data_IF_588420980777
#
_entry.id   IF_588420980777
#
_cell.length_a   1.000
_cell.length_b   1.000
_cell.length_c   1.000
_cell.angle_alpha   90.00
_cell.angle_beta   90.00
_cell.angle_gamma   90.00
#
_symmetry.space_group_name_H-M   'P 1'
#
loop_
_entity.id
_entity.type
_entity.pdbx_description
1 polymer ?
#
# COMPACT_ATOMS: atom_id res chain seq x y z
N UNK A 1 20.65 -16.16 -6.88
CA UNK A 1 19.88 -15.84 -6.41
C UNK A 1 20.77 -14.87 -5.30
N UNK A 2 20.11 -13.78 -4.28
CA UNK A 2 20.85 -12.91 -3.67
C UNK A 2 20.40 -13.86 -2.22
N UNK A 3 21.32 -13.83 -1.34
CA UNK A 3 20.95 -13.95 -0.13
C UNK A 3 20.84 -13.17 0.80
N UNK A 4 21.33 -11.72 0.61
CA UNK A 4 21.33 -10.53 0.77
C UNK A 4 21.18 -9.42 -0.22
N UNK A 5 20.40 -8.31 0.31
CA UNK A 5 20.76 -7.25 -1.06
C UNK A 5 21.33 -5.71 -0.29
N UNK A 6 22.57 -4.68 -0.53
CA UNK A 6 22.33 -3.55 -0.66
C UNK A 6 20.89 -2.71 -0.65
N UNK A 7 20.91 -2.44 0.73
CA UNK A 7 19.99 -0.94 0.37
C UNK A 7 20.83 0.24 0.45
N UNK A 8 20.87 1.22 -0.19
CA UNK A 8 21.32 2.17 -0.06
C UNK A 8 20.10 3.48 0.33
N UNK A 9 20.09 4.27 1.82
CA UNK A 9 19.37 5.15 2.20
C UNK A 9 19.91 6.09 1.84
N UNK A 10 19.17 7.46 1.54
CA UNK A 10 19.89 8.24 1.07
C UNK A 10 18.80 9.50 1.57
N UNK A 11 19.58 10.56 2.30
CA UNK A 11 19.11 11.71 3.28
C UNK A 11 19.19 12.49 2.13
N UNK A 12 17.67 12.98 1.74
CA UNK A 12 17.73 13.85 0.28
C UNK A 12 16.18 14.64 0.87
N UNK A 13 16.30 15.21 2.03
CA UNK A 13 15.84 15.89 2.80
C UNK A 13 16.35 17.21 3.37
N UNK A 14 16.22 18.20 3.36
CA UNK A 14 16.70 19.35 4.22
C UNK A 14 17.06 19.43 5.95
N UNK A 15 16.64 17.82 6.56
CA UNK A 15 17.51 17.74 7.92
C UNK A 15 18.16 16.92 8.22
N UNK A 16 19.17 17.25 8.67
CA UNK A 16 20.17 16.27 9.43
C UNK A 16 19.91 15.24 10.37
N UNK A 17 18.43 15.62 11.30
CA UNK A 17 18.13 14.41 11.96
C UNK A 17 17.16 13.30 11.10
N UNK A 18 18.05 12.29 10.76
CA UNK A 18 16.45 11.72 9.86
C UNK A 18 16.60 10.09 9.85
N UNK A 19 16.00 9.19 10.48
CA UNK A 19 16.30 7.99 10.72
C UNK A 19 15.73 6.91 10.26
N UNK A 20 15.76 5.72 9.51
CA UNK A 20 15.86 4.62 9.08
C UNK A 20 15.55 3.37 10.00
N UNK A 21 14.59 3.02 9.47
CA UNK A 21 14.24 1.43 10.13
C UNK A 21 13.39 0.48 9.24
N UNK A 22 13.94 -0.93 9.09
CA UNK A 22 13.84 -1.87 8.30
C UNK A 22 13.16 -3.01 9.09
N UNK A 23 12.36 -3.42 8.95
CA UNK A 23 11.08 -4.32 9.52
C UNK A 23 10.70 -5.51 8.59
N UNK A 24 10.63 -6.91 9.36
CA UNK A 24 9.22 -7.49 8.70
C UNK A 24 9.37 -9.64 8.68
N UNK A 25 9.52 -10.53 7.71
CA UNK A 25 9.47 -11.64 8.60
C UNK A 25 10.99 -11.69 7.31
N UNK A 26 11.50 -13.03 9.01
CA UNK A 26 12.76 -13.17 8.31
C UNK A 26 12.14 -14.59 7.49
N UNK A 27 12.82 -14.81 6.01
CA UNK A 27 12.16 -15.78 5.09
C UNK A 27 13.03 -16.98 5.94
N UNK A 28 14.11 -17.45 6.45
CA UNK A 28 14.90 -18.39 6.53
C UNK A 28 14.21 -18.96 8.15
N UNK A 29 13.18 -18.20 8.97
CA UNK A 29 13.17 -19.31 9.73
C UNK A 29 11.52 -18.39 10.77
N UNK A 30 10.89 -17.50 9.31
CA UNK A 30 9.43 -17.12 10.01
C UNK A 30 9.42 -16.06 10.90
N UNK A 31 10.31 -15.62 11.26
CA UNK A 31 10.60 -14.68 12.69
C UNK A 31 10.56 -12.97 12.53
N UNK A 32 9.81 -12.44 13.24
CA UNK A 32 9.43 -11.16 13.07
C UNK A 32 11.38 -11.02 13.25
N UNK A 33 11.67 -9.82 12.35
CA UNK A 33 12.76 -9.33 11.81
C UNK A 33 13.01 -7.59 12.39
N UNK A 34 13.72 -7.11 12.77
CA UNK A 34 14.19 -5.73 12.71
C UNK A 34 15.61 -5.50 12.21
N UNK A 35 16.54 -4.96 11.41
CA UNK A 35 17.81 -4.35 11.46
C UNK A 35 18.16 -3.52 13.03
N UNK A 36 19.29 -3.92 13.57
CA UNK A 36 19.89 -2.95 14.61
C UNK A 36 20.34 -1.37 13.92
N UNK A 37 20.61 -0.43 14.68
CA UNK A 37 20.98 1.11 13.98
C UNK A 37 22.37 0.90 13.07
N UNK A 38 23.04 -0.11 12.93
CA UNK A 38 24.19 -0.26 12.00
C UNK A 38 23.85 -0.70 10.65
N UNK A 39 22.10 -0.69 10.84
CA UNK A 39 22.24 -1.32 9.18
C UNK A 39 21.68 -2.88 8.97
N UNK A 40 22.83 -3.76 9.61
CA UNK A 40 23.32 -4.71 9.56
C UNK A 40 22.71 -5.99 10.20
N UNK A 41 22.65 -5.68 11.13
CA UNK A 41 22.56 -6.89 12.66
C UNK A 41 21.10 -6.86 12.71
N UNK A 42 20.84 -8.30 12.48
CA UNK A 42 19.94 -8.70 12.55
C UNK A 42 19.03 -8.90 14.55
N UNK A 43 17.62 -7.97 14.64
CA UNK A 43 17.20 -8.14 15.50
C UNK A 43 15.77 -8.98 15.79
N UNK A 44 15.78 -10.06 16.06
CA UNK A 44 14.99 -10.83 16.46
C UNK A 44 13.96 -10.31 17.57
N UNK A 45 13.28 -9.60 17.71
CA UNK A 45 12.34 -9.36 19.38
C UNK A 45 11.91 -10.41 20.00
N UNK A 46 11.80 -10.88 21.77
CA UNK A 46 11.66 -11.49 22.22
C UNK A 46 9.91 -11.11 23.10
N UNK A 47 9.77 -12.71 23.72
CA UNK A 47 8.50 -12.10 24.33
C UNK A 47 8.47 -11.00 25.36
N UNK A 48 7.97 -9.90 25.34
CA UNK A 48 7.78 -9.13 26.04
C UNK A 48 7.29 -9.29 27.69
N UNK A 49 7.49 -8.30 28.61
CA UNK A 49 7.15 -8.70 29.75
C UNK A 49 5.64 -7.81 29.66
N UNK A 50 5.35 -6.91 29.19
CA UNK A 50 3.73 -6.50 29.24
C UNK A 50 3.50 -5.93 27.57
N UNK A 51 2.41 -5.66 27.20
CA UNK A 51 1.81 -4.93 25.86
C UNK A 51 2.22 -3.98 26.02
N UNK A 52 2.61 -3.28 24.97
CA UNK A 52 3.19 -2.07 24.37
C UNK A 52 4.25 -1.44 25.28
N UNK A 53 5.39 -3.01 25.38
CA UNK A 53 6.91 -2.98 25.87
C UNK A 53 8.08 -1.91 24.33
N UNK A 54 9.10 -1.39 24.91
CA UNK A 54 9.70 -0.91 23.82
C UNK A 54 10.68 -1.93 23.01
N UNK A 55 11.58 -1.49 22.34
CA UNK A 55 12.16 -2.62 21.23
C UNK A 55 13.60 -2.80 22.72
N UNK A 56 13.84 -3.79 22.82
CA UNK A 56 15.19 -4.02 23.66
C UNK A 56 16.19 -3.79 23.21
N UNK A 57 16.80 -3.35 21.58
CA UNK A 57 18.04 -3.20 20.76
C UNK A 57 17.44 -1.82 20.02
N UNK A 58 18.28 -0.42 20.11
CA UNK A 58 17.65 0.52 18.97
C UNK A 58 17.59 -0.07 17.76
N UNK A 59 16.88 0.36 16.71
CA UNK A 59 17.02 -0.25 15.91
C UNK A 59 16.75 1.46 14.56
N UNK A 60 17.37 2.15 15.45
CA UNK A 60 17.15 3.60 14.50
C UNK A 60 18.30 3.76 13.98
N UNK A 61 18.86 3.44 12.35
CA UNK A 61 19.57 3.63 11.35
C UNK A 61 20.01 5.26 10.96
N UNK A 62 21.18 5.88 11.43
CA UNK A 62 20.91 7.28 11.60
C UNK A 62 21.62 7.76 10.01
N UNK A 63 20.81 8.66 9.25
CA UNK A 63 20.90 8.61 8.43
C UNK A 63 22.23 10.52 7.89
N UNK A 64 22.20 11.03 8.77
CA UNK A 64 23.11 12.11 9.46
C UNK A 64 22.67 13.73 8.23
N UNK A 65 23.25 14.24 8.13
CA UNK A 65 22.94 15.43 6.92
C UNK A 65 22.55 14.78 5.98
N UNK A 66 21.93 16.23 5.01
CA UNK A 66 21.24 16.13 4.12
C UNK A 66 22.32 15.41 3.05
N UNK A 67 22.29 14.75 1.70
CA UNK A 67 22.85 14.72 0.59
C UNK A 67 23.60 13.27 1.44
N UNK A 68 23.57 12.63 2.49
CA UNK A 68 24.17 11.75 2.60
C UNK A 68 24.00 10.30 2.34
N UNK A 69 24.54 9.10 2.35
CA UNK A 69 24.30 7.59 2.08
C UNK A 69 24.73 6.79 3.05
N UNK A 70 23.62 6.26 3.75
CA UNK A 70 24.20 4.71 4.30
C UNK A 70 23.48 3.66 3.74
N UNK A 71 24.25 2.36 3.84
CA UNK A 71 23.78 0.97 3.53
C UNK A 71 23.87 0.25 4.33
N UNK A 72 22.43 -0.19 4.35
CA UNK A 72 22.24 -1.64 4.94
C UNK A 72 22.29 -3.06 4.32
N UNK A 73 22.51 -4.02 5.27
CA UNK A 73 22.36 -4.86 4.07
C UNK A 73 21.12 -5.98 4.59
N UNK A 74 20.44 -6.29 3.61
CA UNK A 74 19.04 -6.80 4.01
C UNK A 74 19.10 -8.19 3.51
N UNK A 75 18.72 -9.13 4.41
CA UNK A 75 18.39 -10.80 4.03
C UNK A 75 17.10 -10.55 3.19
N UNK A 76 16.70 -11.94 2.83
CA UNK A 76 15.19 -11.95 2.77
C UNK A 76 14.33 -11.95 3.80
N UNK A 77 13.39 -11.13 3.44
CA UNK A 77 12.20 -10.77 4.31
C UNK A 77 11.15 -10.59 3.43
N UNK A 78 9.98 -11.15 3.66
CA UNK A 78 8.57 -11.28 3.40
C UNK A 78 8.13 -10.00 4.53
N UNK A 79 7.23 -9.17 3.31
CA UNK A 79 6.20 -7.86 4.65
C UNK A 79 7.41 -7.08 5.02
N UNK A 80 8.00 -6.69 4.61
CA UNK A 80 9.55 -5.69 4.82
C UNK A 80 8.60 -4.51 4.57
N UNK A 81 9.16 -3.55 5.35
CA UNK A 81 9.18 -2.29 4.94
C UNK A 81 10.36 -1.29 5.88
N UNK A 82 10.33 -0.16 4.78
CA UNK A 82 11.74 0.96 4.71
C UNK A 82 10.92 2.43 5.90
N UNK A 83 10.94 1.97 7.09
CA UNK A 83 10.86 3.32 7.32
C UNK A 83 11.58 4.65 7.61
N UNK A 84 11.30 5.34 7.46
CA UNK A 84 11.89 6.99 7.47
C UNK A 84 11.23 7.73 8.48
N UNK A 85 12.21 8.57 9.80
CA UNK A 85 10.88 9.37 10.00
C UNK A 85 12.26 10.82 10.49
N UNK A 86 11.59 11.96 10.49
CA UNK A 86 12.73 13.19 10.21
C UNK A 86 12.55 14.01 11.46
N UNK A 87 13.37 14.58 12.08
CA UNK A 87 13.08 15.26 13.09
C UNK A 87 13.24 14.37 14.80
N UNK A 88 12.48 13.15 15.03
CA UNK A 88 11.49 12.81 15.71
C UNK A 88 12.10 11.24 14.98
N UNK A 89 12.59 10.21 16.32
CA UNK A 89 12.92 8.88 16.17
C UNK A 89 11.30 7.96 16.26
N UNK A 90 11.22 7.36 15.18
CA UNK A 90 9.91 6.42 15.06
C UNK A 90 10.22 5.49 16.78
N UNK A 91 8.58 5.37 17.52
CA UNK A 91 8.67 4.05 18.26
C UNK A 91 7.99 3.12 18.12
N UNK A 92 8.67 1.87 17.68
CA UNK A 92 8.21 0.44 17.74
C UNK A 92 7.39 0.04 19.09
N UNK A 93 6.81 -0.99 19.52
CA UNK A 93 6.29 -1.59 20.23
C UNK A 93 6.26 -2.74 20.48
N UNK A 94 6.26 -3.92 21.58
CA UNK A 94 6.26 -5.15 21.49
C UNK A 94 4.69 -5.36 22.02
N UNK A 95 4.25 -6.83 21.64
CA UNK A 95 3.33 -7.01 22.82
C UNK A 95 3.79 -9.03 23.12
N UNK A 96 3.59 -9.26 23.93
CA UNK A 96 3.35 -10.43 24.32
C UNK A 96 2.54 -11.91 22.75
N UNK A 97 3.59 -12.52 22.47
CA UNK A 97 3.25 -13.21 21.61
C UNK A 97 4.79 -13.99 20.56
N UNK A 98 6.17 -12.92 20.56
CA UNK A 98 6.27 -11.36 20.75
C UNK A 98 5.69 -11.09 19.13
N UNK A 99 5.03 -9.87 19.66
CA UNK A 99 4.31 -9.15 17.93
C UNK A 99 4.78 -7.77 17.67
N UNK A 100 5.82 -7.48 17.10
CA UNK A 100 5.30 -6.23 16.16
C UNK A 100 4.72 -5.26 16.68
N UNK A 101 4.38 -4.05 17.18
CA UNK A 101 3.21 -3.63 17.24
C UNK A 101 4.38 -1.72 16.47
N UNK A 102 3.44 -2.08 14.92
CA UNK A 102 3.93 -1.07 14.45
C UNK A 102 3.86 0.88 14.34
N UNK A 103 4.20 1.73 14.37
CA UNK A 103 4.03 3.13 14.41
C UNK A 103 2.43 3.15 13.67
N UNK A 104 1.29 3.92 14.34
CA UNK A 104 0.17 4.31 14.14
C UNK A 104 -0.15 5.60 13.87
N UNK A 105 -0.58 6.31 12.52
CA UNK A 105 -1.09 7.66 12.30
C UNK A 105 -2.50 7.62 12.96
N UNK A 106 -3.32 6.69 12.95
CA UNK A 106 -4.59 6.25 13.32
C UNK A 106 -5.41 6.65 14.82
N UNK A 107 -4.18 6.23 15.30
CA UNK A 107 -4.72 6.08 17.20
C UNK A 107 -3.74 7.78 17.52
N UNK A 108 -4.96 8.10 18.11
CA UNK A 108 -3.63 9.68 18.31
C UNK A 108 -3.40 9.31 19.86
N UNK A 109 -3.10 8.67 20.75
CA UNK A 109 -2.38 8.07 21.88
C UNK A 109 -1.07 7.19 21.40
N UNK A 110 -0.94 7.02 20.21
CA UNK A 110 0.06 6.30 19.44
C UNK A 110 1.29 7.11 19.79
N UNK A 111 2.41 7.07 20.44
CA UNK A 111 3.93 7.62 20.74
C UNK A 111 4.38 8.07 19.28
N UNK A 112 3.88 7.58 18.17
CA UNK A 112 4.65 7.62 16.77
C UNK A 112 3.57 8.77 16.29
N UNK A 113 2.45 8.98 16.78
CA UNK A 113 1.52 9.68 15.86
C UNK A 113 1.91 10.91 15.78
N UNK A 114 2.89 11.64 16.32
CA UNK A 114 3.21 13.31 16.43
C UNK A 114 4.60 12.90 15.29
N UNK A 115 4.96 11.81 15.05
CA UNK A 115 6.75 12.14 14.12
C UNK A 115 5.88 12.22 12.67
N UNK A 116 6.72 12.95 12.13
CA UNK A 116 7.26 13.22 10.58
C UNK A 116 7.55 11.78 10.18
N UNK A 117 6.88 10.79 9.60
CA UNK A 117 7.31 9.45 9.06
C UNK A 117 6.48 8.71 7.95
N UNK A 118 7.53 8.35 6.99
CA UNK A 118 6.44 7.61 5.50
C UNK A 118 7.51 6.26 5.95
N UNK A 119 6.69 5.36 4.57
CA UNK A 119 7.90 4.05 4.49
C UNK A 119 7.46 3.71 2.70
N UNK A 120 8.26 2.98 2.17
CA UNK A 120 7.67 2.06 1.57
C UNK A 120 7.86 0.41 1.70
N UNK A 121 7.30 -0.19 1.22
CA UNK A 121 6.93 -1.88 1.50
C UNK A 121 7.83 -2.75 0.39
N UNK A 122 8.36 -3.75 0.55
CA UNK A 122 9.05 -4.54 -0.30
C UNK A 122 9.48 -6.23 0.69
N UNK A 123 9.69 -7.18 -0.72
CA UNK A 123 9.40 -8.50 -0.08
C UNK A 123 10.73 -8.68 -0.86
N UNK A 124 11.94 -9.28 -0.46
CA UNK A 124 12.91 -9.39 -1.24
C UNK A 124 12.63 -11.59 -0.82
N UNK A 125 12.70 -11.89 -1.52
CA UNK A 125 12.91 -13.44 -1.91
C UNK A 125 13.81 -14.14 -2.47
N UNK A 126 13.88 -15.54 -2.99
CA UNK A 126 14.54 -16.11 -3.65
C UNK A 126 14.24 -15.58 -5.09
N UNK A 127 13.16 -15.53 -5.39
CA UNK A 127 12.45 -15.52 -6.85
C UNK A 127 12.49 -13.95 -7.29
N UNK A 128 12.69 -12.76 -6.36
CA UNK A 128 12.90 -11.27 -7.09
C UNK A 128 13.23 -10.77 -5.92
N UNK A 129 13.44 -9.53 -5.97
CA UNK A 129 12.94 -8.00 -5.02
C UNK A 129 11.76 -7.40 -6.07
N UNK A 130 10.56 -7.26 -4.51
CA UNK A 130 9.36 -6.48 -5.40
C UNK A 130 9.51 -5.32 -4.10
N UNK A 131 9.49 -4.58 -4.71
CA UNK A 131 9.26 -3.05 -3.64
C UNK A 131 8.28 -1.82 -4.41
N UNK A 132 7.54 -1.08 -3.27
CA UNK A 132 6.37 -0.27 -4.02
C UNK A 132 6.89 1.09 -2.98
N UNK A 133 6.06 2.37 -2.80
CA UNK A 133 6.28 3.62 -2.53
C UNK A 133 4.39 3.13 -2.15
N UNK A 134 3.67 3.59 -0.88
CA UNK A 134 2.45 3.68 -0.34
C UNK A 134 2.02 4.99 -0.05
N UNK A 135 0.52 5.15 -0.49
CA UNK A 135 -0.20 5.91 0.17
C UNK A 135 -1.74 5.28 0.67
N UNK A 136 -1.80 4.50 0.63
CA UNK A 136 -3.00 3.16 1.36
C UNK A 136 -3.47 3.96 2.27
N UNK A 137 -2.40 4.08 3.36
CA UNK A 137 -2.74 4.75 4.33
C UNK A 137 -2.77 6.03 4.80
N UNK A 138 -1.64 6.97 4.42
CA UNK A 138 -1.47 7.90 4.27
C UNK A 138 -0.69 8.83 3.01
N UNK A 139 -0.48 10.14 2.86
CA UNK A 139 0.53 11.08 3.01
C UNK A 139 1.02 11.46 3.95
N UNK A 140 2.49 11.59 3.77
CA UNK A 140 2.99 12.24 4.64
C UNK A 140 4.52 13.70 4.49
N UNK A 141 4.65 14.65 5.10
CA UNK A 141 5.78 15.59 4.69
C UNK A 141 7.43 14.63 4.70
N UNK A 142 7.42 13.01 4.05
CA UNK A 142 8.33 12.26 4.05
C UNK A 142 8.39 11.74 2.97
N UNK A 143 8.59 12.40 1.17
CA UNK A 143 8.25 11.87 0.43
C UNK A 143 9.26 10.94 0.19
N UNK A 144 9.02 9.94 -0.58
CA UNK A 144 10.33 8.86 -1.09
C UNK A 144 10.00 8.23 -2.54
N UNK A 145 11.32 8.26 -3.32
CA UNK A 145 11.66 7.44 -3.92
C UNK A 145 12.20 6.06 -4.06
N UNK A 146 12.30 5.72 -5.22
CA UNK A 146 12.39 4.06 -5.05
C UNK A 146 13.82 3.65 -6.39
N UNK A 147 14.58 3.39 -6.26
CA UNK A 147 15.66 3.11 -7.33
C UNK A 147 16.31 1.53 -7.27
N UNK A 148 15.72 0.38 -8.35
CA UNK A 148 16.02 -1.02 -8.56
C UNK A 148 17.11 -1.34 -9.64
N UNK A 149 18.15 -1.41 -9.57
CA UNK A 149 19.27 -1.60 -10.22
C UNK A 149 19.85 -2.98 -9.68
N UNK A 150 19.73 -3.80 -11.64
CA UNK A 150 19.86 -5.31 -11.52
C UNK A 150 21.28 -5.86 -12.15
N UNK A 151 21.23 -7.16 -12.37
CA UNK A 151 22.79 -7.59 -12.79
C UNK A 151 22.89 -7.00 -14.27
N UNK A 152 22.15 -7.64 -15.18
CA UNK A 152 22.33 -6.44 -16.64
C UNK A 152 22.46 -5.00 -16.65
N UNK A 153 22.35 -4.08 -15.87
CA UNK A 153 22.73 -3.12 -15.72
C UNK A 153 21.46 -2.08 -15.95
N UNK A 154 20.28 -3.02 -16.00
CA UNK A 154 19.14 -2.38 -16.22
C UNK A 154 18.65 -1.66 -14.59
N UNK A 155 17.96 -0.59 -14.76
CA UNK A 155 17.29 0.08 -13.71
C UNK A 155 15.86 0.43 -13.84
N UNK A 156 15.29 0.13 -12.89
CA UNK A 156 13.40 0.84 -12.68
C UNK A 156 13.87 2.20 -11.86
N UNK A 157 13.14 2.98 -11.69
CA UNK A 157 12.64 3.67 -10.78
C UNK A 157 11.01 4.58 -10.47
N UNK A 158 11.09 4.75 -9.51
CA UNK A 158 9.74 5.41 -9.07
C UNK A 158 9.96 6.77 -7.97
N UNK A 159 9.75 7.77 -8.60
CA UNK A 159 9.84 9.07 -8.31
C UNK A 159 9.89 9.63 -6.89
N UNK A 160 8.44 9.06 -6.29
CA UNK A 160 7.54 9.69 -5.47
C UNK A 160 7.02 10.98 -5.63
N UNK A 161 6.95 12.11 -4.65
CA UNK A 161 6.66 13.35 -4.45
C UNK A 161 7.58 14.13 -4.47
N UNK A 162 7.77 15.65 -4.83
CA UNK A 162 8.28 16.79 -4.55
C UNK A 162 8.52 16.89 -2.88
N UNK A 163 9.69 17.52 -2.22
CA UNK A 163 9.36 18.24 -0.89
C UNK A 163 8.43 19.04 -0.66
N UNK A 164 7.01 19.58 -2.26
CA UNK A 164 6.50 20.44 -1.34
C UNK A 164 5.29 19.67 -1.76
N UNK A 165 4.85 17.94 -2.01
CA UNK A 165 3.65 17.04 -2.53
C UNK A 165 3.05 17.28 -1.70
N UNK A 166 3.02 17.19 0.05
CA UNK A 166 2.05 17.31 0.90
C UNK A 166 1.05 18.48 0.69
N UNK A 167 1.78 19.91 0.49
CA UNK A 167 1.13 20.99 0.60
C UNK A 167 0.13 20.98 -0.82
N UNK A 168 0.51 20.68 -2.01
CA UNK A 168 0.15 20.24 -3.00
C UNK A 168 -1.11 19.85 -2.77
N UNK A 169 -1.26 18.31 -2.43
CA UNK A 169 -2.19 17.17 -2.53
C UNK A 169 -3.40 17.79 -1.27
N UNK A 170 -2.81 18.32 0.20
CA UNK A 170 -3.26 19.38 0.82
C UNK A 170 -4.41 20.62 -0.31
N UNK A 171 -3.46 20.92 -0.87
CA UNK A 171 -4.54 22.60 -1.18
C UNK A 171 -5.66 21.58 -2.77
N UNK A 172 -4.93 20.50 -3.43
CA UNK A 172 -5.78 20.16 -4.12
C UNK A 172 -7.53 19.24 -3.59
N UNK A 173 -6.91 18.56 -1.78
CA UNK A 173 -7.99 18.30 -1.80
C UNK A 173 -8.70 19.51 -1.13
N UNK A 174 -8.86 20.54 -0.44
CA UNK A 174 -9.27 22.02 -0.19
C UNK A 174 -10.07 22.39 -1.07
N UNK A 175 -9.76 22.60 -2.41
CA UNK A 175 -10.38 22.52 -3.29
C UNK A 175 -11.39 22.00 -4.43
N UNK A 176 -11.19 20.28 -4.31
CA UNK A 176 -11.76 19.26 -4.24
C UNK A 176 -13.31 19.62 -3.07
N UNK A 177 -13.28 19.73 -2.03
CA UNK A 177 -14.11 19.59 -0.81
C UNK A 177 -14.55 21.12 -1.20
N UNK A 178 -14.65 22.22 -1.57
CA UNK A 178 -15.07 23.07 -2.10
C UNK A 178 -16.06 23.07 -3.34
N UNK A 179 -15.69 21.83 -4.07
CA UNK A 179 -16.16 21.56 -5.48
C UNK A 179 -17.59 20.67 -5.14
N UNK A 180 -17.16 20.01 -4.24
CA UNK A 180 -17.74 18.78 -4.31
C UNK A 180 -18.80 18.48 -2.81
N UNK A 181 -18.55 19.55 -1.70
CA UNK A 181 -19.12 19.57 -0.76
C UNK A 181 -18.82 18.58 0.14
N UNK A 182 -17.96 17.29 0.00
CA UNK A 182 -17.64 16.38 -0.08
C UNK A 182 -16.42 16.61 1.35
N UNK A 183 -15.96 15.37 2.24
CA UNK A 183 -14.89 15.76 3.46
C UNK A 183 -13.50 16.02 3.15
N UNK A 184 -13.18 15.81 1.91
CA UNK A 184 -11.80 15.57 1.29
C UNK A 184 -11.10 16.51 2.47
N UNK A 185 -11.38 17.77 2.43
CA UNK A 185 -10.03 18.82 3.39
C UNK A 185 -10.24 18.14 4.63
N UNK A 186 -11.45 17.74 4.81
CA UNK A 186 -11.07 17.01 6.65
C UNK A 186 -9.63 15.95 6.82
N UNK A 187 -9.80 14.83 5.67
CA UNK A 187 -8.65 14.20 5.70
C UNK A 187 -7.13 14.98 6.22
N UNK A 188 -6.90 15.91 5.73
CA UNK A 188 -5.81 16.22 6.28
C UNK A 188 -5.70 17.08 7.99
N UNK A 189 -4.33 16.20 8.20
CA UNK A 189 -4.03 16.42 9.84
C UNK A 189 -3.23 17.48 9.93
N UNK A 190 -3.44 18.60 11.13
CA UNK A 190 -2.42 19.84 10.72
C UNK A 190 -1.89 19.52 12.13
N UNK A 191 -0.55 20.41 12.14
CA UNK A 191 0.32 20.54 13.67
C UNK A 191 0.86 22.05 13.46
N UNK A 192 0.72 22.19 14.42
CA UNK A 192 1.37 23.62 14.62
C UNK A 192 0.31 25.02 13.73
N UNK A 193 -0.64 24.40 12.69
CA UNK A 193 -0.94 25.23 11.55
C UNK A 193 -0.74 24.77 10.39
N UNK A 194 0.11 24.15 10.56
CA UNK A 194 0.93 23.29 9.54
C UNK A 194 0.18 21.93 8.78
N UNK A 195 0.57 21.71 7.20
CA UNK A 195 -0.08 20.33 6.63
C UNK A 195 0.71 19.71 7.60
N UNK A 196 0.40 17.84 8.30
CA UNK A 196 1.34 17.30 8.78
C UNK A 196 1.13 16.00 7.90
N UNK A 197 0.15 15.56 7.64
CA UNK A 197 -0.65 14.52 6.92
C UNK A 197 -1.54 14.76 6.23
N UNK A 198 -1.98 13.59 5.19
CA UNK A 198 -3.53 13.21 4.83
C UNK A 198 -3.52 11.96 5.08
N UNK A 199 -4.73 11.91 5.34
CA UNK A 199 -5.23 10.45 5.76
C UNK A 199 -6.37 9.73 4.82
N UNK A 200 -5.97 8.70 4.19
CA UNK A 200 -6.23 7.86 3.34
C UNK A 200 -7.91 8.08 3.51
N UNK A 201 -9.24 7.97 2.57
CA UNK A 201 -10.54 7.80 2.92
C UNK A 201 -10.94 6.85 4.14
N UNK A 202 -10.56 5.54 3.52
CA UNK A 202 -10.57 4.20 4.10
C UNK A 202 -10.19 4.55 5.35
N UNK A 203 -9.64 5.97 6.49
CA UNK A 203 -9.35 5.52 7.53
C UNK A 203 -9.80 7.28 7.97
N UNK A 204 -10.54 7.71 7.19
CA UNK A 204 -11.20 8.98 7.45
C UNK A 204 -12.28 9.07 8.50
N UNK A 205 -12.92 8.36 9.47
CA UNK A 205 -13.09 8.50 10.46
C UNK A 205 -12.55 8.58 12.17
N UNK A 206 -11.25 8.37 11.49
CA UNK A 206 -10.05 8.87 12.48
C UNK A 206 -9.93 10.12 12.76
N UNK A 207 -10.40 10.95 11.55
CA UNK A 207 -10.23 12.50 11.34
C UNK A 207 -11.69 13.00 10.83
N UNK A 208 -12.94 12.45 11.05
CA UNK A 208 -13.98 12.92 11.34
C UNK A 208 -14.78 13.13 9.49
N UNK A 209 -13.99 12.58 8.92
CA UNK A 209 -13.73 12.83 7.17
C UNK A 209 -14.93 11.73 7.34
N UNK A 210 -16.42 11.53 6.98
CA UNK A 210 -17.77 10.78 6.71
C UNK A 210 -17.86 11.22 5.27
N UNK A 211 -17.69 9.66 4.64
CA UNK A 211 -18.00 9.50 3.39
C UNK A 211 -18.80 8.80 2.87
N UNK A 212 -19.55 8.68 4.03
CA UNK A 212 -21.00 7.57 4.04
C UNK A 212 -21.77 8.12 2.91
N UNK A 213 -22.46 6.77 1.95
CA UNK A 213 -23.36 7.20 0.50
C UNK A 213 -22.44 8.10 -0.45
N UNK A 214 -21.22 7.79 -0.12
CA UNK A 214 -20.42 8.61 -1.57
C UNK A 214 -21.21 7.94 -2.60
N UNK A 215 -20.12 6.62 -2.83
CA UNK A 215 -20.18 5.58 -3.87
C UNK A 215 -21.41 5.17 -3.89
N UNK A 216 -22.65 5.27 -3.53
CA UNK A 216 -23.74 4.63 -3.37
C UNK A 216 -24.60 4.59 -5.36
N UNK A 217 -24.31 6.20 -4.99
CA UNK A 217 -25.44 6.57 -6.21
C UNK A 217 -24.74 5.66 -7.56
N UNK A 218 -23.46 5.62 -7.91
CA UNK A 218 -22.17 5.04 -8.78
C UNK A 218 -22.46 4.17 -8.78
N UNK A 219 -22.67 2.88 -7.74
CA UNK A 219 -23.09 1.57 -7.72
C UNK A 219 -24.39 1.25 -8.17
N UNK A 220 -25.63 1.88 -7.71
CA UNK A 220 -27.03 1.81 -8.41
C UNK A 220 -26.43 2.35 -9.79
N UNK A 221 -25.60 3.19 -10.26
CA UNK A 221 -26.18 3.35 -11.90
C UNK A 221 -25.08 2.13 -12.54
N UNK A 222 -24.24 2.09 -12.07
CA UNK A 222 -23.25 0.54 -12.67
C UNK A 222 -24.64 -0.99 -12.67
N UNK A 223 -25.08 -1.05 -11.55
CA UNK A 223 -26.45 -2.30 -11.83
C UNK A 223 -27.13 -2.01 -12.39
N UNK A 224 -28.19 -0.40 -12.79
CA UNK A 224 -28.80 -0.47 -13.91
C UNK A 224 -28.44 -0.35 -14.82
N UNK A 225 -27.18 -0.02 -15.25
CA UNK A 225 -26.64 0.02 -16.68
C UNK A 225 -26.52 -1.79 -17.01
N UNK A 226 -25.99 -2.44 -16.18
CA UNK A 226 -25.70 -3.64 -16.73
C UNK A 226 -27.04 -5.25 -16.29
N UNK A 227 -28.21 -4.28 -15.50
CA UNK A 227 -29.33 -5.03 -15.67
C UNK A 227 -29.78 -5.43 -17.11
N UNK A 228 -29.58 -4.53 -18.25
CA UNK A 228 -30.26 -4.54 -19.03
C UNK A 228 -29.92 -5.66 -20.01
N UNK A 229 -30.64 -6.46 -20.71
CA UNK A 229 -30.05 -8.10 -21.33
C UNK A 229 -28.73 -7.58 -22.07
N UNK A 230 -28.98 -6.61 -22.86
CA UNK A 230 -28.03 -6.51 -24.11
C UNK A 230 -26.45 -5.56 -23.74
N UNK A 231 -25.96 -5.73 -22.49
CA UNK A 231 -25.47 -4.63 -21.68
C UNK A 231 -24.36 -5.63 -20.90
N UNK A 232 -23.07 -6.13 -21.22
CA UNK A 232 -22.18 -6.57 -20.39
C UNK A 232 -20.84 -5.75 -20.78
N UNK A 233 -19.99 -6.08 -19.66
CA UNK A 233 -18.24 -6.02 -19.94
C UNK A 233 -17.78 -7.29 -19.73
N UNK A 234 -16.09 -7.41 -20.09
CA UNK A 234 -15.49 -8.42 -19.89
C UNK A 234 -14.23 -7.90 -18.56
N UNK A 235 -14.03 -9.34 -17.50
CA UNK A 235 -13.14 -8.97 -17.09
C UNK A 235 -11.82 -9.59 -17.06
N UNK A 236 -10.85 -9.03 -17.22
CA UNK A 236 -9.74 -10.38 -17.54
C UNK A 236 -9.39 -10.24 -15.87
N UNK A 237 -8.94 -11.46 -15.28
CA UNK A 237 -8.76 -11.67 -14.13
C UNK A 237 -7.51 -11.79 -13.65
N UNK A 238 -6.67 -11.27 -15.36
CA UNK A 238 -4.92 -11.81 -15.34
C UNK A 238 -4.79 -13.09 -14.56
N UNK A 239 -5.25 -14.20 -14.88
CA UNK A 239 -4.87 -15.59 -13.82
C UNK A 239 -5.28 -16.40 -14.59
N UNK A 240 -5.73 -18.02 -13.65
CA UNK A 240 -6.27 -18.56 -14.45
C UNK A 240 -7.22 -18.89 -14.65
N UNK A 241 -8.63 -18.09 -14.52
CA UNK A 241 -9.93 -18.04 -15.45
C UNK A 241 -9.67 -17.38 -16.65
N UNK A 242 -8.63 -16.60 -16.96
CA UNK A 242 -8.57 -15.73 -18.05
C UNK A 242 -9.77 -14.56 -17.94
N UNK A 243 -10.75 -14.20 -19.20
CA UNK A 243 -11.28 -13.16 -19.41
C UNK A 243 -12.40 -13.59 -19.08
N UNK A 244 -13.42 -13.09 -18.25
CA UNK A 244 -15.01 -13.39 -17.54
C UNK A 244 -16.05 -12.47 -18.02
N UNK A 245 -16.79 -12.60 -18.53
CA UNK A 245 -18.23 -11.53 -18.84
C UNK A 245 -18.87 -11.23 -17.55
N UNK A 246 -18.97 -9.89 -17.47
CA UNK A 246 -19.77 -9.34 -16.36
C UNK A 246 -20.91 -8.85 -16.62
N UNK A 247 -22.19 -9.10 -15.77
CA UNK A 247 -23.83 -8.88 -15.95
C UNK A 247 -24.89 -8.71 -14.74
N UNK A 248 -25.47 -8.01 -14.41
CA UNK A 248 -26.75 -7.92 -13.63
C UNK A 248 -27.26 -8.77 -13.79
N UNK A 249 -27.40 -10.00 -13.26
CA UNK A 249 -28.31 -10.82 -13.08
C UNK A 249 -29.28 -11.36 -12.13
N UNK A 250 -31.22 -10.85 -11.64
CA UNK A 250 -31.39 -11.31 -10.58
C UNK A 250 -30.55 -10.46 -9.38
N UNK A 251 -30.20 -9.63 -9.63
CA UNK A 251 -30.07 -8.07 -8.86
C UNK A 251 -28.97 -8.26 -8.60
N UNK A 252 -27.77 -9.12 -8.45
CA UNK A 252 -26.40 -9.39 -8.36
C UNK A 252 -25.79 -9.03 -9.41
N UNK A 253 -24.47 -8.33 -9.84
CA UNK A 253 -23.64 -8.99 -10.61
C UNK A 253 -22.99 -10.15 -10.68
N UNK A 254 -23.23 -10.66 -11.44
CA UNK A 254 -22.46 -11.65 -11.81
C UNK A 254 -21.11 -11.51 -12.71
N UNK A 255 -19.60 -12.02 -12.35
CA UNK A 255 -18.61 -12.59 -13.23
C UNK A 255 -18.32 -13.96 -13.19
N UNK A 256 -18.40 -14.39 -14.59
CA UNK A 256 -18.71 -15.94 -14.34
C UNK A 256 -19.32 -16.36 -13.76
N UNK A 257 -19.17 -17.38 -13.16
CA UNK A 257 -20.09 -18.02 -12.00
C UNK A 257 -20.37 -17.42 -10.77
N UNK A 258 -19.64 -16.05 -10.30
CA UNK A 258 -19.41 -15.90 -8.98
C UNK A 258 -20.56 -14.72 -9.53
N UNK A 259 -20.93 -14.29 -7.82
CA UNK A 259 -21.82 -13.33 -7.62
C UNK A 259 -21.30 -12.22 -6.52
N UNK A 260 -21.80 -10.99 -7.19
CA UNK A 260 -21.32 -9.83 -5.77
C UNK A 260 -23.01 -8.90 -5.74
N UNK A 261 -22.65 -8.66 -4.49
CA UNK A 261 -23.41 -7.47 -3.69
C UNK A 261 -23.56 -6.37 -4.15
N UNK A 262 -24.14 -5.56 -4.55
CA UNK A 262 -23.80 -3.94 -4.30
C UNK A 262 -22.78 -3.81 -3.21
N UNK A 263 -21.68 -3.32 -3.51
CA UNK A 263 -20.51 -2.56 -2.26
C UNK A 263 -21.14 -1.29 -1.95
N UNK A 264 -20.97 -0.78 -0.63
CA UNK A 264 -20.83 0.71 -0.18
C UNK A 264 -19.43 1.06 -0.12
N UNK A 265 -19.75 2.50 0.28
CA UNK A 265 -18.86 3.68 0.34
C UNK A 265 -17.23 2.76 0.94
N UNK A 266 -17.47 2.10 1.96
CA UNK A 266 -16.68 1.90 3.24
C UNK A 266 -15.78 0.21 2.39
N UNK A 267 -16.74 -0.20 1.34
CA UNK A 267 -16.18 -1.54 0.44
C UNK A 267 -15.43 -1.17 -0.45
N UNK A 268 -15.43 -0.16 -1.14
CA UNK A 268 -14.77 0.58 -2.28
C UNK A 268 -13.47 1.11 -1.75
N UNK A 269 -13.42 2.10 -0.57
CA UNK A 269 -11.91 2.55 -0.08
C UNK A 269 -10.73 1.83 0.24
N UNK A 270 -12.02 0.31 1.35
CA UNK A 270 -11.03 -0.27 1.96
C UNK A 270 -11.08 -1.61 0.90
N UNK A 271 -11.66 -1.66 -0.03
CA UNK A 271 -11.30 -3.23 -0.43
C UNK A 271 -10.69 -4.28 -0.09
N UNK A 272 -11.72 -4.22 1.16
CA UNK A 272 -11.38 -5.86 1.93
C UNK A 272 -12.68 -6.16 2.73
N UNK A 273 -13.74 -5.37 2.45
CA UNK A 273 -14.82 -5.76 3.11
C UNK A 273 -16.11 -6.15 1.94
N UNK A 274 -17.18 -6.39 2.68
CA UNK A 274 -18.79 -6.61 2.02
C UNK A 274 -18.07 -7.87 0.88
N UNK A 275 -18.80 -7.16 -0.82
CA UNK A 275 -18.26 -7.96 -1.61
C UNK A 275 -16.77 -7.99 -2.08
N UNK A 276 -15.96 -7.41 -1.21
CA UNK A 276 -14.46 -7.51 -1.74
C UNK A 276 -13.37 -8.11 -0.70
N UNK A 277 -14.68 -9.32 0.49
CA UNK A 277 -13.83 -9.86 1.23
C UNK A 277 -13.50 -11.26 0.10
N UNK A 278 -11.83 -11.75 0.70
CA UNK A 278 -11.20 -12.91 0.52
C UNK A 278 -11.68 -13.89 0.74
N UNK A 279 -11.58 -15.48 0.13
CA UNK A 279 -12.01 -16.45 0.73
C UNK A 279 -11.59 -17.80 -0.25
N UNK A 280 -12.14 -19.53 0.50
CA UNK A 280 -11.26 -20.13 0.03
C UNK A 280 -11.30 -20.00 -1.54
N UNK A 281 -12.05 -19.52 -2.31
CA UNK A 281 -12.34 -19.63 -4.24
C UNK A 281 -11.34 -18.63 -4.81
N UNK A 282 -10.58 -19.59 -5.48
CA UNK A 282 -9.83 -18.78 -6.51
C UNK A 282 -9.93 -18.20 -7.62
N UNK A 283 -11.10 -18.16 -8.43
CA UNK A 283 -12.02 -16.99 -9.34
C UNK A 283 -12.06 -15.57 -8.60
N UNK A 284 -13.14 -15.61 -7.38
CA UNK A 284 -13.50 -15.03 -6.51
C UNK A 284 -12.38 -13.73 -6.00
N UNK A 285 -11.53 -14.65 -5.55
CA UNK A 285 -10.19 -13.52 -5.59
C UNK A 285 -9.16 -13.44 -6.36
N UNK A 286 -9.36 -13.43 -7.69
CA UNK A 286 -8.49 -13.19 -8.95
C UNK A 286 -9.78 -11.62 -9.54
N UNK A 287 -11.14 -11.91 -9.73
CA UNK A 287 -12.02 -10.43 -9.67
C UNK A 287 -12.23 -9.86 -8.85
N UNK A 288 -11.94 -10.08 -7.64
CA UNK A 288 -11.77 -8.76 -6.90
C UNK A 288 -11.35 -7.77 -6.64
N UNK A 289 -9.92 -7.82 -7.26
CA UNK A 289 -9.22 -6.78 -7.31
C UNK A 289 -9.52 -5.91 -8.20
N UNK A 290 -9.37 -6.66 -9.38
CA UNK A 290 -9.91 -5.65 -10.46
C UNK A 290 -11.35 -4.88 -10.83
N UNK A 291 -12.06 -5.68 -9.95
CA UNK A 291 -13.45 -4.82 -9.78
C UNK A 291 -13.86 -3.98 -8.85
N UNK A 292 -12.75 -4.07 -7.72
CA UNK A 292 -12.14 -3.00 -6.45
C UNK A 292 -11.63 -1.82 -7.31
N UNK A 293 -11.01 -2.15 -8.31
CA UNK A 293 -9.90 -1.33 -8.69
C UNK A 293 -10.92 -0.36 -9.91
N UNK A 294 -11.72 -0.90 -10.64
CA UNK A 294 -12.82 -0.14 -11.64
C UNK A 294 -13.72 0.70 -10.75
N UNK A 295 -14.15 0.29 -9.53
CA UNK A 295 -14.88 1.23 -8.80
C UNK A 295 -14.36 2.02 -8.47
N UNK A 296 -12.48 2.11 -7.62
CA UNK A 296 -12.22 3.35 -7.27
C UNK A 296 -11.82 4.65 -8.29
N UNK A 297 -11.42 3.70 -9.53
CA UNK A 297 -11.27 4.78 -10.72
C UNK A 297 -12.72 5.20 -11.50
N UNK A 298 -13.82 4.46 -11.53
CA UNK A 298 -15.11 4.81 -11.65
C UNK A 298 -15.30 4.90 -13.41
N UNK A 299 -14.29 3.43 -13.31
CA UNK A 299 -14.66 3.00 -15.16
C UNK A 299 -15.54 2.19 -15.53
N UNK A 300 -16.42 1.78 -14.12
CA UNK A 300 -16.85 0.40 -15.23
C UNK A 300 -18.28 0.49 -15.67
N UNK A 301 -19.24 2.19 -15.84
CA UNK A 301 -19.55 2.37 -17.03
C UNK A 301 -19.02 3.02 -17.92
N UNK A 302 -18.08 3.57 -17.83
CA UNK A 302 -17.38 3.78 -19.24
C UNK A 302 -16.84 3.41 -20.06
N UNK A 303 -16.11 2.03 -19.37
CA UNK A 303 -15.07 0.77 -20.16
C UNK A 303 -15.79 -0.33 -19.87
N UNK A 304 -15.90 -1.08 -21.20
CA UNK A 304 -16.72 -2.36 -21.05
C UNK A 304 -15.29 -4.08 -21.41
N UNK A 305 -14.04 -2.91 -21.05
CA UNK A 305 -12.72 -3.92 -20.94
C UNK A 305 -12.32 -3.48 -19.36
N UNK A 306 -12.21 -4.62 -18.49
CA UNK A 306 -11.37 -4.61 -16.85
C UNK A 306 -10.11 -5.21 -17.05
N UNK A 307 -9.58 -4.69 -16.81
CA UNK A 307 -9.02 -2.97 -15.92
C UNK A 307 -8.91 -2.35 -17.18
N UNK A 308 -9.06 -1.14 -17.75
CA UNK A 308 -9.24 -0.13 -18.48
C UNK A 308 -7.35 0.40 -18.63
N UNK A 309 -7.63 1.11 -19.43
CA UNK A 309 -6.14 2.30 -19.83
C UNK A 309 -6.49 3.03 -18.64
N UNK A 310 -5.16 3.99 -18.13
CA UNK A 310 -4.87 4.96 -17.40
C UNK A 310 -5.79 6.30 -17.77
N UNK A 311 -5.47 6.36 -18.93
CA UNK A 311 -6.10 7.84 -19.26
C UNK A 311 -7.90 7.92 -18.94
N UNK A 312 -8.41 6.63 -18.96
CA UNK A 312 -9.79 6.56 -18.78
C UNK A 312 -9.99 6.97 -16.78
N UNK A 313 -8.77 6.46 -16.23
CA UNK A 313 -9.22 6.77 -14.33
C UNK A 313 -10.11 7.99 -14.16
N UNK A 314 -11.08 8.06 -13.34
CA UNK A 314 -11.33 9.06 -12.20
C UNK A 314 -11.79 10.61 -12.78
N UNK A 315 -12.72 10.09 -14.60
CA UNK A 315 -13.19 10.92 -15.45
C UNK A 315 -14.56 10.92 -15.21
N UNK A 316 -15.31 10.18 -13.83
CA UNK A 316 -16.59 10.47 -13.65
C UNK A 316 -16.85 10.53 -12.39
N UNK A 317 -17.63 11.32 -11.94
CA UNK A 317 -18.00 11.35 -10.58
C UNK A 317 -19.14 10.68 -10.02
N UNK A 318 -19.60 10.45 -8.80
CA UNK A 318 -18.23 10.31 -7.22
C UNK A 318 -16.80 9.59 -7.97
N UNK A 319 -15.74 9.92 -7.81
CA UNK A 319 -14.81 9.35 -7.80
C UNK A 319 -13.46 8.91 -6.15
N UNK A 320 -13.01 8.33 -6.71
CA UNK A 320 -11.76 8.37 -5.27
C UNK A 320 -10.45 9.43 -5.98
N UNK A 321 -11.35 10.87 -5.33
CA UNK A 321 -10.34 12.00 -5.58
C UNK A 321 -9.09 11.95 -4.81
N UNK A 322 -8.84 11.68 -3.21
CA UNK A 322 -7.73 11.24 -2.85
C UNK A 322 -6.42 10.30 -3.59
N UNK A 323 -6.63 9.57 -4.52
CA UNK A 323 -6.05 8.76 -5.45
C UNK A 323 -5.59 9.67 -6.49
N UNK A 324 -6.82 10.25 -7.55
CA UNK A 324 -6.69 11.29 -9.06
C UNK A 324 -5.37 12.22 -8.17
N UNK A 325 -5.65 12.84 -7.14
CA UNK A 325 -4.48 14.17 -6.32
C UNK A 325 -3.38 13.28 -6.19
N UNK A 326 -3.23 12.42 -5.00
CA UNK A 326 -1.89 11.81 -4.70
C UNK A 326 -1.20 11.49 -6.35
N UNK A 327 -1.84 10.68 -7.52
CA UNK A 327 -1.00 10.40 -8.44
C UNK A 327 -0.54 11.69 -9.16
N UNK A 328 -1.44 12.95 -9.11
CA UNK A 328 -1.22 13.78 -10.10
C UNK A 328 0.16 14.69 -8.98
N UNK A 329 -0.12 14.84 -8.06
CA UNK A 329 1.04 14.80 -7.00
C UNK A 329 2.57 13.91 -7.21
N UNK A 330 2.47 12.95 -7.79
CA UNK A 330 3.38 12.11 -7.87
C UNK A 330 4.16 12.01 -9.42
N UNK A 331 5.81 12.42 -9.58
CA UNK A 331 6.16 13.74 -10.08
C UNK A 331 6.08 12.43 -11.26
N UNK A 332 5.99 11.44 -11.16
CA UNK A 332 6.04 10.25 -12.09
C UNK A 332 4.80 9.43 -12.70
N UNK A 333 2.83 10.23 -11.97
CA UNK A 333 2.17 10.00 -11.90
C UNK A 333 2.04 8.66 -11.07
N UNK A 334 2.65 7.21 -10.18
CA UNK A 334 2.70 6.80 -9.31
C UNK A 334 2.63 6.59 -8.62
N UNK A 335 1.97 5.47 -7.51
CA UNK A 335 1.93 5.39 -6.01
C UNK A 335 0.82 4.71 -6.25
N UNK A 336 0.39 3.68 -4.66
CA UNK A 336 -0.59 3.37 -4.28
C UNK A 336 -1.45 3.77 -3.55
N UNK A 337 -2.86 4.51 -4.28
CA UNK A 337 -3.25 5.53 -3.41
C UNK A 337 -4.72 4.49 -2.75
N UNK A 338 -4.95 3.08 -3.19
CA UNK A 338 -5.60 2.57 -2.80
C UNK A 338 -5.22 0.91 -3.04
N UNK A 339 -5.98 -0.06 -1.81
CA UNK A 339 -5.07 -1.59 -2.00
C UNK A 339 -5.02 -2.61 -3.37
N UNK A 340 -5.43 -1.96 -4.05
CA UNK A 340 -5.43 -2.39 -5.68
C UNK A 340 -4.84 -1.72 -6.68
N UNK A 341 -4.31 -0.71 -6.75
CA UNK A 341 -3.58 0.46 -7.28
C UNK A 341 -2.69 -0.34 -8.69
N UNK A 342 -2.10 -1.59 -8.68
CA UNK A 342 -1.26 -2.39 -9.22
C UNK A 342 -2.11 -3.01 -10.18
N UNK A 343 -3.60 -3.11 -10.08
CA UNK A 343 -4.10 -3.38 -11.34
C UNK A 343 -4.52 -2.26 -12.58
N UNK A 344 -3.89 -3.31 -13.81
CA UNK A 344 -3.79 -2.39 -14.81
C UNK A 344 -4.05 -3.28 -15.95
N UNK A 345 -4.33 -3.11 -17.07
CA UNK A 345 -4.71 -3.93 -18.33
C UNK A 345 -3.53 -4.36 -18.54
N UNK A 346 -3.20 -6.34 -18.76
CA UNK A 346 -1.94 -7.22 -19.16
C UNK A 346 -1.00 -5.78 -20.05
N UNK A 347 0.35 -5.89 -19.99
CA UNK A 347 1.36 -5.37 -20.70
C UNK A 347 0.99 -3.28 -20.74
N UNK A 348 -0.40 -3.43 -19.88
CA UNK A 348 -0.34 -2.10 -19.77
C UNK A 348 0.82 -1.14 -19.08
N UNK A 349 0.52 0.28 -18.80
CA UNK A 349 1.67 1.02 -18.13
C UNK A 349 1.23 1.41 -16.23
N UNK A 350 2.57 0.72 -15.57
CA UNK A 350 2.22 0.43 -14.27
C UNK A 350 1.84 2.44 -13.56
N UNK A 351 0.75 2.36 -12.79
CA UNK A 351 0.20 2.91 -11.74
C UNK A 351 0.66 3.01 -9.97
N UNK A 352 0.65 1.96 -9.63
CA UNK A 352 1.48 1.56 -8.19
C UNK A 352 2.60 2.39 -7.73
N UNK A 353 3.65 2.55 -8.01
CA UNK A 353 4.98 2.93 -7.85
C UNK A 353 5.64 1.77 -7.38
N UNK A 354 5.55 0.75 -8.11
CA UNK A 354 6.46 -0.42 -7.73
C UNK A 354 7.46 -0.64 -8.83
N UNK A 355 8.89 -1.43 -8.01
CA UNK A 355 9.96 -2.15 -9.10
C UNK A 355 10.42 -3.40 -8.69
N UNK A 356 10.55 -3.88 -9.40
CA UNK A 356 10.94 -5.37 -9.09
C UNK A 356 11.82 -6.34 -10.58
N UNK A 357 12.57 -6.97 -9.81
CA UNK A 357 13.32 -7.50 -10.62
C UNK A 357 13.66 -9.26 -9.95
N UNK A 358 14.40 -10.16 -10.48
CA UNK A 358 14.85 -11.32 -10.13
C UNK A 358 16.42 -11.45 -9.88
N UNK A 359 16.79 -10.30 -10.37
CA UNK A 359 18.60 -10.39 -10.13
C UNK A 359 19.10 -9.00 -9.78
N UNK A 360 18.39 -8.73 -8.75
CA UNK A 360 18.43 -7.35 -8.11
C UNK A 360 20.21 -7.14 -7.53
N UNK A 361 20.68 -5.88 -7.87
CA UNK A 361 22.01 -5.85 -7.02
C UNK A 361 22.30 -4.46 -6.08
N UNK A 362 21.30 -3.78 -6.59
CA UNK A 362 21.15 -2.29 -5.17
C UNK A 362 19.76 -2.31 -5.37
N UNK A 363 19.24 -1.65 -4.09
CA UNK A 363 17.78 -0.99 -4.28
C UNK A 363 18.10 0.44 -3.46
N UNK A 364 17.84 1.72 -4.04
CA UNK A 364 18.24 2.98 -3.39
C UNK A 364 17.02 3.91 -2.96
N UNK A 365 16.69 3.77 -2.16
CA UNK A 365 16.01 4.50 -0.90
C UNK A 365 16.25 5.82 -0.81
N UNK A 366 15.38 7.31 -1.60
CA UNK A 366 15.77 8.53 -0.84
C UNK A 366 14.45 9.30 -0.18
N UNK A 367 14.48 9.88 0.62
CA UNK A 367 13.63 10.16 1.34
C UNK A 367 14.17 11.55 1.48
N UNK A 368 12.72 12.45 1.49
CA UNK A 368 12.61 13.87 1.42
C UNK A 368 12.02 14.96 0.35
N UNK A 369 12.85 14.39 -0.67
CA UNK A 369 12.29 14.67 -2.36
C UNK A 369 12.81 15.78 -2.80
N UNK A 370 13.69 16.67 -2.16
CA UNK A 370 14.86 18.09 -2.34
C UNK A 370 14.96 17.76 -3.97
N UNK A 371 15.63 16.45 -4.60
CA UNK A 371 15.75 16.60 -5.53
C UNK A 371 15.32 15.39 -6.52
N UNK A 372 13.95 15.35 -6.18
CA UNK A 372 13.15 14.49 -6.54
C UNK A 372 12.95 14.83 -8.09
N UNK A 373 12.83 13.95 -9.37
CA UNK A 373 12.55 14.27 -10.41
C UNK A 373 12.26 12.75 -11.32
N UNK A 374 11.17 13.36 -11.84
CA UNK A 374 10.29 12.42 -13.31
C UNK A 374 11.28 11.50 -13.95
N UNK A 375 12.52 11.62 -14.23
CA UNK A 375 13.27 11.38 -15.06
C UNK A 375 14.40 10.20 -14.20
N UNK A 376 15.01 9.25 -13.98
CA UNK A 376 16.42 8.73 -13.28
C UNK A 376 17.00 9.86 -13.70
N UNK A 377 18.05 10.54 -12.81
CA UNK A 377 19.40 11.52 -12.61
C UNK A 377 20.55 10.29 -13.45
N UNK A 378 20.74 10.37 -14.53
CA UNK A 378 22.05 9.30 -14.87
C UNK A 378 22.91 10.33 -14.35
N UNK A 379 23.14 9.13 -13.81
CA UNK A 379 24.45 9.30 -12.73
C UNK A 379 25.75 9.76 -13.32
N UNK A 380 26.22 10.95 -13.48
CA UNK A 380 27.31 11.76 -14.04
C UNK A 380 28.60 10.53 -13.82
N UNK A 381 28.65 9.93 -14.24
CA UNK A 381 30.52 9.54 -14.34
C UNK A 381 31.06 10.04 -15.42
N UNK A 382 32.29 10.99 -14.81
CA UNK A 382 33.19 11.56 -15.41
C UNK A 382 33.82 10.53 -16.22
N UNK A 383 33.88 10.82 -17.68
CA UNK A 383 33.83 10.07 -18.98
C UNK A 383 35.64 9.61 -18.51
N UNK A 384 35.80 8.79 -18.89
CA UNK A 384 37.61 8.40 -19.38
C UNK A 384 37.03 7.64 -20.89
N UNK A 385 37.39 8.28 -21.82
CA UNK A 385 37.61 7.60 -23.40
C UNK A 385 38.45 6.53 -23.48
N UNK A 386 37.70 5.58 -23.65
CA UNK A 386 38.44 4.58 -25.15
C UNK A 386 37.59 4.07 -26.07
N UNK A 387 37.57 4.24 -27.24
CA UNK A 387 37.36 3.68 -28.24
C UNK A 387 36.82 2.26 -28.78
N UNK A 388 36.45 2.32 -30.03
CA UNK A 388 35.20 1.40 -30.66
C UNK A 388 35.25 -0.01 -30.88
N UNK A 389 35.00 -0.90 -31.32
CA UNK A 389 34.36 -1.30 -32.58
C UNK A 389 33.59 -2.94 -32.03
N UNK A 390 32.96 -3.30 -32.89
CA UNK A 390 31.51 -3.40 -32.68
C UNK A 390 31.11 -5.08 -32.76
N UNK A 391 29.94 -4.97 -32.62
CA UNK A 391 28.63 -6.03 -31.60
C UNK A 391 28.58 -7.55 -33.09
N UNK A 392 28.17 -8.81 -32.14
CA UNK A 392 27.35 -9.27 -33.32
C UNK A 392 25.84 -10.12 -32.06
N UNK A 393 25.66 -10.39 -32.86
CA UNK A 393 23.65 -10.38 -32.55
C UNK A 393 23.54 -12.11 -32.13
N UNK A 394 22.92 -12.37 -31.06
CA UNK A 394 21.58 -13.46 -31.15
C UNK A 394 21.00 -13.73 -30.38
N UNK A 395 19.83 -13.56 -30.19
CA UNK A 395 18.57 -14.47 -30.31
C UNK A 395 17.77 -14.49 -28.56
N UNK A 396 16.74 -13.71 -28.78
CA UNK A 396 15.76 -14.21 -27.31
C UNK A 396 14.98 -15.07 -27.09
N UNK A 397 15.14 -15.37 -25.76
CA UNK A 397 14.44 -16.39 -25.27
C UNK A 397 13.05 -15.69 -24.39
N UNK A 398 12.18 -17.13 -24.27
CA UNK A 398 10.78 -16.19 -24.19
C UNK A 398 10.34 -15.97 -22.48
N UNK A 399 9.84 -15.02 -22.52
CA UNK A 399 9.34 -14.53 -20.93
C UNK A 399 8.32 -15.70 -20.26
N UNK A 400 8.33 -16.08 -18.77
CA UNK A 400 8.08 -16.61 -18.09
C UNK A 400 7.35 -15.89 -17.28
N UNK A 401 6.08 -16.49 -17.64
CA UNK A 401 4.32 -16.27 -16.50
C UNK A 401 4.73 -15.29 -15.51
N UNK A 402 4.42 -14.40 -15.05
CA UNK A 402 4.29 -13.51 -13.78
C UNK A 402 3.10 -14.09 -13.00
N UNK A 403 3.31 -14.83 -12.41
CA UNK A 403 1.89 -14.82 -10.97
C UNK A 403 1.74 -13.90 -10.02
N UNK A 404 0.52 -13.10 -10.40
CA UNK A 404 0.21 -11.56 -9.97
C UNK A 404 0.14 -12.09 -8.19
N UNK A 405 1.54 -11.49 -7.30
CA UNK A 405 1.07 -11.71 -5.89
C UNK A 405 0.47 -10.52 -5.61
N UNK A 406 -0.91 -10.70 -4.49
CA UNK A 406 -1.28 -9.79 -3.79
C UNK A 406 -0.44 -8.96 -2.91
N UNK A 407 -1.32 -7.32 -3.18
CA UNK A 407 -0.93 -6.86 -1.76
C UNK A 407 -1.19 -7.37 -0.62
N UNK A 408 -0.19 -7.24 0.07
CA UNK A 408 0.00 -8.02 1.88
C UNK A 408 -0.98 -7.18 2.58
N UNK A 409 -1.80 -7.74 2.98
CA UNK A 409 -2.88 -7.52 3.74
C UNK A 409 -2.18 -7.47 5.36
N UNK A 410 -2.48 -6.77 6.11
CA UNK A 410 -2.46 -6.83 7.74
C UNK A 410 -3.22 -8.12 8.66
N UNK A 411 -2.31 -8.99 9.05
CA UNK A 411 -3.01 -9.70 9.89
C UNK A 411 -3.77 -9.28 10.83
N UNK A 412 -5.02 -9.54 11.28
CA UNK A 412 -6.07 -8.54 12.16
C UNK A 412 -5.02 -9.60 13.46
N UNK A 413 -5.56 -9.39 14.85
CA UNK A 413 -5.59 -10.13 16.41
C UNK A 413 -7.00 -10.30 16.40
N UNK A 414 -7.09 -11.62 16.69
CA UNK A 414 -8.02 -12.52 17.23
C UNK A 414 -9.49 -11.65 18.06
N UNK A 415 -10.14 -11.68 17.65
CA UNK A 415 -11.20 -11.58 18.48
C UNK A 415 -11.76 -12.86 19.10
N UNK A 416 -11.54 -12.87 20.18
CA UNK A 416 -12.06 -13.65 21.34
C UNK A 416 -13.75 -13.90 21.00
N UNK A 417 -14.61 -14.80 20.82
CA UNK A 417 -15.75 -15.16 20.91
C UNK A 417 -16.12 -14.66 22.50
N UNK A 418 -17.04 -14.03 22.64
CA UNK A 418 -18.09 -14.16 23.56
C UNK A 418 -19.12 -14.98 24.00
N UNK A 419 -18.85 -16.59 24.07
CA UNK A 419 -19.54 -17.44 24.56
C UNK A 419 -20.59 -16.81 24.83
N UNK A 420 -22.32 -16.89 24.23
CA UNK A 420 -23.62 -17.03 25.02
C UNK A 420 -23.91 -18.40 25.28
N UNK A 421 -23.78 -18.43 26.94
CA UNK A 421 -24.17 -19.40 27.22
C UNK A 421 -25.69 -19.00 27.63
N UNK A 422 -26.96 -19.38 26.31
CA UNK A 422 -28.20 -19.85 26.57
C UNK A 422 -28.87 -21.16 27.12
N UNK A 423 -28.78 -21.63 28.59
CA UNK A 423 -29.11 -23.15 29.26
C UNK A 423 -30.83 -22.58 29.05
N UNK A 424 -31.57 -23.27 28.23
CA UNK A 424 -33.12 -23.54 28.92
C UNK A 424 -33.08 -25.22 29.10
N UNK A 425 -33.27 -24.72 30.61
CA UNK A 425 -34.16 -26.33 30.54
C UNK A 425 -33.52 -27.13 31.60
N UNK A 426 -33.95 -27.50 32.92
CA UNK A 426 -34.65 -28.82 33.57
C UNK A 426 -35.31 -28.37 34.63
N UNK A 427 -36.49 -28.74 34.70
CA UNK A 427 -37.53 -29.00 35.80
C UNK A 427 -37.51 -29.73 36.15
N UNK A 428 -36.80 -29.37 37.68
CA UNK A 428 -37.68 -30.60 39.03
C UNK A 428 -37.40 -30.07 40.59
N UNK A 429 -38.48 -29.60 41.24
CA UNK A 429 -38.30 -29.89 42.23
C UNK A 429 -38.15 -28.87 43.72
N UNK A 430 -39.23 -28.46 44.06
CA UNK A 430 -39.38 -28.56 46.20
C UNK A 430 -39.38 -26.97 46.26
N UNK A 431 -40.32 -26.47 46.86
CA UNK A 431 -40.91 -25.68 47.22
C UNK A 431 -40.23 -25.66 49.07
N UNK A 432 -40.19 -24.67 49.42
CA UNK A 432 -40.76 -23.70 50.29
C UNK A 432 -39.50 -22.89 51.28
N UNK A 433 -39.89 -21.58 51.83
CA UNK A 433 -39.83 -20.72 53.18
C UNK A 433 -38.25 -20.23 53.31
N UNK A 434 -38.95 -18.82 53.51
CA UNK A 434 -38.51 -18.00 54.56
C UNK A 434 -37.00 -17.30 54.17
N UNK A 435 -37.00 -15.80 54.72
CA UNK A 435 -37.01 -14.95 55.21
C UNK A 435 -35.01 -15.47 55.73
N UNK A 436 -34.23 -14.31 55.45
CA UNK A 436 -34.12 -12.97 55.62
C UNK A 436 -32.65 -12.02 54.69
#
# INVERSE_FOLDING_TARGET
MVASLPFKLVNDSNSSNVWAYITGINIADGRRVLLEADGKTLYFPENPPAIGSPLAKDCAIPLGKPGNTVTATVPQIAGGRVWFSIDDKLNFLLNPGPALVEPSVLNPSDPSANVNFGFCEFTLNDAQLYANISYVDFVSNVPIAITLENSAGATQNVSGMAADGLDKVCADLQAQAKEDGKPWDKLIVEKDSKNFRVLNPSHGDAVGANFAGYYEPYVEEVWQHYSTDSRTFDLDTQAGPGVLEGKVTNGQLKIGEESFQQPNTADIFGSNSGPFTTGPNGTRNAIIPRLAAGFNRTTLISQTQQPSDPSTYYKTNPTNHYCRIVHKHNLDGKGYGFAYDDVQPEGGADQSGKVNDGAPTLFTISVGGEHASATAAATTNKEVEEQDEPAQASEAAPAAQENGQQPMQESRPSVQQRKSSGFRGKLSGWKKKFMH
#
